data_IF_438210996577
#
_entry.id   IF_438210996577
#
_cell.length_a   1.000
_cell.length_b   1.000
_cell.length_c   1.000
_cell.angle_alpha   90.00
_cell.angle_beta   90.00
_cell.angle_gamma   90.00
#
_symmetry.space_group_name_H-M   'P 1'
#
loop_
_entity.id
_entity.type
_entity.pdbx_description
1 polymer ?
#
# COMPACT_ATOMS: atom_id res chain seq x y z
N UNK A 1 44.41 19.17 10.12
CA UNK A 1 44.14 18.81 9.06
C UNK A 1 44.27 17.32 9.20
N UNK A 2 43.28 16.45 8.44
CA UNK A 2 41.72 16.71 7.80
C UNK A 2 41.04 15.95 8.89
N UNK A 3 39.52 16.09 9.20
CA UNK A 3 38.69 15.48 9.89
C UNK A 3 37.63 14.82 8.40
N UNK A 4 37.27 13.77 9.41
CA UNK A 4 36.02 13.21 9.57
C UNK A 4 35.38 13.63 8.05
N UNK A 5 35.03 12.75 6.61
CA UNK A 5 34.26 12.71 6.06
C UNK A 5 33.26 11.53 5.09
N UNK A 6 33.46 10.38 6.20
CA UNK A 6 33.07 9.05 5.82
C UNK A 6 31.90 8.86 5.91
N UNK A 7 31.55 9.38 6.88
CA UNK A 7 29.90 8.58 7.66
C UNK A 7 28.52 8.93 6.62
N UNK A 8 28.88 10.14 5.47
CA UNK A 8 27.39 9.91 4.56
C UNK A 8 27.48 8.56 3.30
N UNK A 9 28.58 8.10 3.11
CA UNK A 9 28.32 7.38 1.93
C UNK A 9 28.20 5.57 2.42
N UNK A 10 28.23 5.63 3.48
CA UNK A 10 27.64 4.12 4.24
C UNK A 10 26.47 3.94 4.24
N UNK A 11 25.29 4.87 4.45
CA UNK A 11 24.06 4.54 4.19
C UNK A 11 23.48 4.56 3.10
N UNK A 12 23.52 4.89 1.89
CA UNK A 12 22.86 4.56 0.98
C UNK A 12 22.54 3.47 0.36
N UNK A 13 23.37 2.22 0.69
CA UNK A 13 22.96 1.15 0.67
C UNK A 13 21.21 0.51 0.93
N UNK A 14 20.86 0.47 2.37
CA UNK A 14 19.96 0.75 3.34
C UNK A 14 18.96 1.88 2.65
N UNK A 15 18.84 2.79 2.16
CA UNK A 15 17.99 3.44 1.63
C UNK A 15 17.20 2.72 0.27
N UNK A 16 18.73 2.25 -0.52
CA UNK A 16 18.01 1.19 -1.66
C UNK A 16 17.73 0.70 -1.58
N UNK A 17 18.17 -0.55 -0.31
CA UNK A 17 17.48 -1.67 0.21
C UNK A 17 15.74 -1.37 0.22
N UNK A 18 15.38 -0.24 1.01
CA UNK A 18 13.95 0.06 1.46
C UNK A 18 13.46 0.44 0.11
N UNK A 19 13.72 0.72 -0.77
CA UNK A 19 13.11 1.34 -2.00
C UNK A 19 12.89 0.12 -3.04
N UNK A 20 14.06 -0.49 -2.84
CA UNK A 20 13.87 -1.75 -3.84
C UNK A 20 12.99 -2.63 -3.38
N UNK A 21 12.78 -2.92 -2.01
CA UNK A 21 11.85 -3.94 -1.88
C UNK A 21 10.09 -3.22 -1.77
N UNK A 22 10.10 -1.93 -1.84
CA UNK A 22 8.91 -1.29 -1.85
C UNK A 22 8.21 -1.61 -3.46
N UNK A 23 9.41 -1.26 -4.23
CA UNK A 23 9.37 -1.58 -5.98
C UNK A 23 8.81 -2.89 -6.03
N UNK A 24 9.51 -3.85 -5.49
CA UNK A 24 9.26 -5.11 -6.04
C UNK A 24 7.69 -5.64 -5.42
N UNK A 25 7.25 -4.91 -4.06
CA UNK A 25 6.13 -5.15 -3.97
C UNK A 25 4.71 -4.27 -4.52
N UNK A 26 5.18 -3.06 -5.09
CA UNK A 26 4.37 -2.21 -6.07
C UNK A 26 4.67 -3.08 -7.33
N UNK A 27 5.46 -3.59 -7.85
CA UNK A 27 5.38 -4.34 -9.57
C UNK A 27 4.58 -6.01 -9.44
N UNK A 28 4.60 -6.65 -8.50
CA UNK A 28 4.35 -7.71 -8.13
C UNK A 28 3.06 -7.61 -7.61
N UNK A 29 2.49 -6.55 -7.63
CA UNK A 29 1.15 -6.62 -6.63
C UNK A 29 0.60 -5.04 -7.84
N UNK A 30 0.48 -4.90 -8.36
CA UNK A 30 0.13 -3.22 -9.45
C UNK A 30 -1.13 -3.06 -8.89
N UNK A 31 -2.55 -3.72 -9.22
CA UNK A 31 -3.72 -3.43 -9.02
C UNK A 31 -3.91 -3.31 -7.19
N UNK A 32 -5.58 -2.56 -7.59
CA UNK A 32 -5.95 -2.24 -5.94
C UNK A 32 -6.77 -2.82 -5.14
N UNK A 33 -7.46 -2.92 -4.10
CA UNK A 33 -8.32 -3.43 -3.52
C UNK A 33 -9.55 -2.14 -3.43
N UNK A 34 -11.04 -2.31 -2.68
CA UNK A 34 -11.68 -1.25 -2.48
C UNK A 34 -11.60 -0.29 -1.98
N UNK A 35 -11.01 -0.97 -0.92
CA UNK A 35 -10.13 0.25 0.39
C UNK A 35 -9.41 1.33 -0.22
N UNK A 36 -8.97 1.10 -1.58
CA UNK A 36 -8.01 2.64 -2.52
C UNK A 36 -8.47 3.03 -3.35
N UNK A 37 -10.11 2.87 -3.76
CA UNK A 37 -10.67 2.55 -5.08
C UNK A 37 -10.84 4.40 -4.95
N UNK A 38 -11.70 4.92 -3.71
CA UNK A 38 -11.68 6.65 -3.54
C UNK A 38 -10.70 7.35 -3.75
N UNK A 39 -9.39 6.92 -3.39
CA UNK A 39 -8.15 7.59 -3.38
C UNK A 39 -7.43 7.96 -4.80
N UNK A 40 -7.72 6.58 -5.37
CA UNK A 40 -6.96 6.03 -6.69
C UNK A 40 -7.57 6.68 -7.64
N UNK A 41 -9.36 6.59 -7.59
CA UNK A 41 -10.24 7.11 -8.62
C UNK A 41 -9.91 8.77 -8.48
N UNK A 42 -9.88 9.41 -7.76
CA UNK A 42 -10.09 10.73 -7.43
C UNK A 42 -8.45 11.20 -7.97
N UNK A 43 -7.59 10.14 -7.39
CA UNK A 43 -6.15 10.79 -8.09
C UNK A 43 -6.12 10.80 -9.66
N UNK A 44 -6.96 9.76 -10.50
CA UNK A 44 -6.97 9.59 -11.99
C UNK A 44 -7.75 10.76 -12.56
N UNK A 45 -8.91 11.29 -11.79
CA UNK A 45 -9.68 11.97 -12.26
C UNK A 45 -9.03 13.58 -12.00
N UNK A 46 -8.34 13.57 -11.22
CA UNK A 46 -7.41 14.81 -10.72
C UNK A 46 -6.29 15.08 -12.05
N UNK A 47 -5.81 13.99 -12.41
CA UNK A 47 -4.60 13.72 -13.85
C UNK A 47 -5.26 13.66 -15.25
N UNK A 48 -6.79 13.63 -15.60
CA UNK A 48 -6.67 12.91 -16.50
C UNK A 48 -8.19 14.50 -16.69
N UNK A 49 -9.04 14.63 -15.67
CA UNK A 49 -9.86 15.43 -16.18
C UNK A 49 -9.88 16.60 -15.18
N UNK A 50 -9.11 16.68 -14.54
CA UNK A 50 -8.47 18.09 -14.00
C UNK A 50 -9.51 19.28 -13.34
N UNK A 51 -10.71 20.04 -14.34
CA UNK A 51 -11.32 20.91 -13.88
C UNK A 51 -12.57 20.82 -14.46
N UNK A 52 -12.70 19.58 -15.14
CA UNK A 52 -13.54 18.80 -15.70
C UNK A 52 -14.37 18.06 -14.63
N UNK A 53 -15.30 18.95 -13.08
CA UNK A 53 -15.27 17.99 -12.08
C UNK A 53 -16.57 16.95 -12.46
N UNK A 54 -17.23 16.76 -13.62
CA UNK A 54 -18.50 16.38 -13.76
C UNK A 54 -18.21 15.14 -14.25
N UNK A 55 -16.73 14.55 -14.96
CA UNK A 55 -16.36 13.40 -15.35
C UNK A 55 -16.07 12.78 -14.01
N UNK A 56 -15.92 13.28 -12.48
CA UNK A 56 -15.13 12.75 -11.48
C UNK A 56 -15.98 11.25 -11.47
N UNK A 57 -15.46 10.10 -10.93
CA UNK A 57 -15.64 8.59 -10.80
C UNK A 57 -16.79 9.25 -9.53
N UNK A 58 -16.45 10.00 -8.61
CA UNK A 58 -17.42 10.39 -7.18
C UNK A 58 -18.40 10.88 -7.41
N UNK A 59 -18.93 11.43 -8.70
CA UNK A 59 -20.36 11.86 -9.08
C UNK A 59 -20.88 11.15 -9.30
N UNK A 60 -20.72 9.94 -9.98
CA UNK A 60 -21.30 9.06 -10.60
C UNK A 60 -21.81 7.63 -9.72
N UNK A 61 -20.31 7.38 -8.66
CA UNK A 61 -20.58 6.65 -8.12
C UNK A 61 -19.83 7.45 -7.03
N UNK A 62 -20.98 7.60 -5.90
CA UNK A 62 -20.71 7.99 -4.62
C UNK A 62 -20.38 6.97 -3.62
N UNK A 63 -19.35 6.93 -2.84
CA UNK A 63 -18.95 6.56 -1.92
C UNK A 63 -20.00 6.09 -0.75
N UNK A 64 -20.18 5.33 0.31
CA UNK A 64 -20.91 4.99 1.06
C UNK A 64 -20.42 5.49 2.68
N UNK A 65 -18.88 6.30 2.23
CA UNK A 65 -18.45 6.65 3.55
C UNK A 65 -17.81 8.46 3.03
N UNK A 66 -18.20 9.49 3.31
CA UNK A 66 -17.47 10.47 2.70
C UNK A 66 -15.95 10.61 3.27
N UNK A 67 -15.35 11.08 2.36
CA UNK A 67 -13.27 10.80 2.03
C UNK A 67 -13.06 12.11 1.67
N UNK A 68 -12.09 12.45 2.44
CA UNK A 68 -10.93 13.58 2.17
C UNK A 68 -10.36 14.29 0.62
N UNK A 69 -10.43 14.83 -0.13
CA UNK A 69 -10.13 14.56 -1.24
C UNK A 69 -8.33 15.21 -1.00
N UNK A 70 -7.75 15.92 0.12
CA UNK A 70 -6.31 16.47 0.46
C UNK A 70 -5.21 15.17 -0.23
N UNK A 71 -5.81 13.83 0.32
CA UNK A 71 -4.49 13.21 -0.08
C UNK A 71 -4.34 12.95 -1.52
N UNK A 72 -4.87 12.87 -2.81
CA UNK A 72 -5.43 12.81 -3.67
C UNK A 72 -5.21 13.42 -4.77
N UNK A 73 -5.20 15.27 -4.00
CA UNK A 73 -4.80 16.18 -4.82
C UNK A 73 -2.85 16.45 -4.31
N UNK A 74 -2.59 15.91 -3.49
CA UNK A 74 -1.57 16.12 -3.11
C UNK A 74 -0.54 15.22 -3.65
N UNK A 75 -0.83 13.48 -4.59
CA UNK A 75 -0.40 12.19 -5.31
C UNK A 75 -0.81 13.34 -6.62
N UNK A 76 -1.64 13.69 -7.10
CA UNK A 76 -2.28 14.11 -8.37
C UNK A 76 -0.86 15.06 -8.78
N UNK A 77 -0.62 16.02 -7.81
CA UNK A 77 0.22 17.75 -7.82
C UNK A 77 1.62 16.11 -8.08
N UNK A 78 2.08 15.79 -7.39
CA UNK A 78 3.55 15.43 -7.76
C UNK A 78 3.70 14.27 -8.87
N UNK A 79 2.47 13.74 -8.79
CA UNK A 79 2.80 12.53 -10.61
C UNK A 79 2.39 13.48 -11.67
N UNK A 80 1.81 14.45 -11.37
CA UNK A 80 1.44 15.08 -12.35
C UNK A 80 2.52 15.83 -13.81
N UNK A 81 3.46 16.02 -13.28
CA UNK A 81 4.90 15.79 -14.38
C UNK A 81 5.39 14.98 -15.05
N UNK A 82 5.67 13.19 -14.76
CA UNK A 82 5.65 12.46 -15.20
C UNK A 82 4.88 11.52 -15.65
N UNK A 83 3.20 11.73 -15.39
CA UNK A 83 2.00 11.63 -16.04
C UNK A 83 2.13 12.18 -17.34
N UNK A 84 1.98 13.81 -16.93
CA UNK A 84 2.05 14.50 -18.43
C UNK A 84 3.02 14.07 -19.44
N UNK A 85 3.68 13.69 -19.08
CA UNK A 85 5.23 13.00 -20.27
C UNK A 85 4.55 11.68 -20.63
N UNK A 86 4.12 10.45 -19.83
CA UNK A 86 3.82 9.48 -20.23
C UNK A 86 2.24 9.46 -21.26
N UNK A 87 1.78 10.48 -20.63
CA UNK A 87 0.38 11.00 -21.90
C UNK A 87 0.89 11.33 -23.19
N UNK A 88 2.27 12.28 -23.16
CA UNK A 88 2.35 12.77 -24.14
C UNK A 88 3.15 11.93 -25.43
N UNK A 89 3.61 10.51 -24.61
CA UNK A 89 3.99 9.44 -25.14
C UNK A 89 3.27 8.43 -25.62
N UNK A 90 1.85 8.83 -25.29
CA UNK A 90 0.58 7.76 -25.64
C UNK A 90 0.73 6.69 -24.89
N UNK A 91 2.01 6.53 -23.73
CA UNK A 91 1.82 5.31 -22.97
C UNK A 91 0.51 5.08 -22.00
N UNK A 92 0.40 3.94 -21.87
CA UNK A 92 -0.93 3.03 -21.08
C UNK A 92 -1.21 3.65 -20.06
N UNK A 93 -2.37 4.27 -19.37
CA UNK A 93 -2.85 4.77 -18.26
C UNK A 93 -2.47 3.84 -17.11
N UNK A 94 -2.21 2.54 -17.38
CA UNK A 94 -1.60 1.44 -15.99
C UNK A 94 -0.46 1.86 -15.70
N UNK A 95 0.39 2.49 -16.50
CA UNK A 95 1.94 3.12 -15.74
C UNK A 95 1.49 4.01 -15.22
N UNK A 96 0.61 5.38 -15.13
CA UNK A 96 0.50 6.22 -14.67
C UNK A 96 -0.32 5.62 -13.12
N UNK A 97 -0.86 4.67 -12.83
CA UNK A 97 -1.53 4.01 -11.81
C UNK A 97 0.18 3.55 -11.15
N UNK A 98 1.12 3.21 -11.68
CA UNK A 98 2.25 2.83 -10.46
C UNK A 98 3.30 4.16 -10.52
N UNK A 99 2.94 5.19 -10.86
CA UNK A 99 3.76 6.40 -10.91
C UNK A 99 2.77 7.02 -9.68
N UNK A 100 1.60 7.03 -9.57
CA UNK A 100 0.62 7.32 -8.35
C UNK A 100 1.05 6.75 -7.24
N UNK A 101 1.33 5.59 -7.25
CA UNK A 101 1.46 4.47 -6.26
C UNK A 101 3.12 4.97 -5.87
N UNK A 102 3.82 4.77 -6.63
CA UNK A 102 5.23 4.67 -6.51
C UNK A 102 5.71 5.97 -5.73
N UNK A 103 4.80 7.22 -5.88
CA UNK A 103 4.73 8.84 -5.52
C UNK A 103 4.53 8.84 -4.28
N UNK A 104 3.56 7.99 -4.01
CA UNK A 104 3.02 8.20 -1.94
C UNK A 104 4.11 6.69 -1.54
N UNK A 105 4.36 5.80 -2.45
CA UNK A 105 5.65 5.04 -1.21
C UNK A 105 7.03 5.84 -1.16
N UNK A 106 7.30 6.92 -2.08
CA UNK A 106 8.50 7.29 -2.38
C UNK A 106 8.42 8.42 -1.05
N UNK A 107 6.97 8.84 -0.94
CA UNK A 107 7.00 9.59 0.80
C UNK A 107 7.00 9.02 2.07
N UNK A 108 6.76 7.93 2.16
CA UNK A 108 6.66 7.08 2.96
C UNK A 108 7.88 6.38 3.13
N UNK A 109 8.87 6.19 2.47
CA UNK A 109 9.96 5.84 2.40
C UNK A 109 10.87 6.93 2.74
N UNK A 110 10.89 8.69 2.41
CA UNK A 110 11.71 9.32 3.06
C UNK A 110 10.98 9.82 3.90
N UNK A 111 9.74 9.57 4.86
CA UNK A 111 9.79 9.67 5.63
C UNK A 111 10.25 8.63 7.08
N UNK A 112 10.48 6.95 6.61
CA UNK A 112 11.42 6.52 7.22
C UNK A 112 12.87 6.43 7.14
N UNK A 113 13.09 6.98 6.09
CA UNK A 113 14.86 7.67 6.34
C UNK A 113 15.02 8.74 7.17
N UNK A 114 14.17 9.46 7.68
CA UNK A 114 14.25 10.91 8.58
C UNK A 114 14.16 10.14 9.48
N UNK A 115 13.12 9.25 9.95
CA UNK A 115 12.90 8.35 10.98
C UNK A 115 14.56 7.96 11.39
N UNK A 116 14.96 7.30 10.39
CA UNK A 116 15.77 6.14 10.87
C UNK A 116 17.28 6.89 10.46
N UNK A 117 17.14 8.30 10.40
CA UNK A 117 18.67 9.22 10.33
C UNK A 117 18.35 9.69 12.18
N UNK A 118 17.12 9.87 12.67
CA UNK A 118 17.00 10.35 13.93
C UNK A 118 16.91 9.20 15.01
N UNK A 119 16.78 8.00 14.85
CA UNK A 119 16.75 6.74 15.38
C UNK A 119 18.96 6.52 15.31
N UNK A 120 19.59 6.71 14.56
CA UNK A 120 20.71 6.54 14.12
C UNK A 120 21.63 7.80 15.12
N UNK A 121 20.90 9.13 15.45
CA UNK A 121 21.45 9.78 16.25
C UNK A 121 21.31 9.20 17.57
N UNK A 122 20.13 9.35 18.63
CA UNK A 122 20.01 8.83 19.58
C UNK A 122 20.15 7.43 19.74
N UNK A 123 20.32 6.40 19.20
CA UNK A 123 20.53 4.92 19.65
C UNK A 123 21.82 4.83 18.96
N UNK A 124 22.40 5.04 18.19
CA UNK A 124 23.31 4.39 17.54
C UNK A 124 23.03 3.96 16.02
N UNK A 125 24.19 3.98 15.19
CA UNK A 125 24.47 3.20 14.10
C UNK A 125 23.78 1.88 14.21
N UNK A 126 23.94 0.93 14.54
CA UNK A 126 23.48 -0.16 14.88
C UNK A 126 22.08 -0.61 14.97
N UNK A 127 21.65 0.02 15.90
CA UNK A 127 20.26 0.20 15.94
C UNK A 127 19.72 0.83 14.83
N UNK A 128 20.22 1.80 13.90
CA UNK A 128 19.26 2.02 12.85
C UNK A 128 19.57 1.07 11.39
N UNK A 129 20.92 0.54 11.30
CA UNK A 129 20.86 -0.53 10.35
C UNK A 129 19.88 -1.76 10.50
N UNK A 130 19.65 -1.79 12.13
CA UNK A 130 18.54 -3.15 12.42
C UNK A 130 17.14 -2.66 12.06
N UNK A 131 16.92 -1.09 12.66
CA UNK A 131 15.72 -0.48 11.96
C UNK A 131 15.55 -0.82 10.53
N UNK A 132 16.44 -0.50 9.66
CA UNK A 132 16.18 -0.57 8.28
C UNK A 132 15.88 -1.81 7.80
N UNK A 133 16.75 -2.98 8.38
CA UNK A 133 16.35 -4.83 7.89
C UNK A 133 14.75 -5.16 8.34
N UNK A 134 14.17 -4.96 9.76
CA UNK A 134 12.99 -4.67 10.21
C UNK A 134 12.06 -4.26 9.13
N UNK A 135 11.93 -2.92 9.06
CA UNK A 135 11.38 -2.30 7.94
C UNK A 135 11.62 -3.29 6.97
N UNK A 136 12.48 -3.60 6.12
CA UNK A 136 12.29 -3.86 5.05
C UNK A 136 11.91 -5.44 5.03
N UNK A 137 11.65 -5.81 6.01
CA UNK A 137 11.75 -7.50 6.05
C UNK A 137 10.11 -7.81 6.60
N UNK A 138 9.21 -6.09 7.04
CA UNK A 138 8.19 -6.62 7.30
C UNK A 138 7.15 -6.56 5.98
N UNK A 139 6.34 -7.28 5.81
CA UNK A 139 5.30 -7.60 4.59
C UNK A 139 4.42 -5.97 4.55
N UNK A 140 3.93 -5.87 5.96
CA UNK A 140 2.90 -4.99 5.78
C UNK A 140 3.28 -3.82 6.09
N UNK A 141 4.08 -3.64 6.28
CA UNK A 141 4.62 -2.07 5.94
C UNK A 141 5.36 -2.13 4.15
N UNK A 142 5.87 -2.58 3.92
CA UNK A 142 6.77 -2.60 2.68
C UNK A 142 5.69 -2.56 1.56
N UNK A 143 4.46 -3.63 1.73
CA UNK A 143 3.17 -4.36 0.86
C UNK A 143 2.32 -3.21 1.10
N UNK A 144 2.43 -1.84 1.87
CA UNK A 144 1.34 -1.29 2.38
C UNK A 144 1.90 -0.05 1.63
N UNK A 145 3.05 0.46 1.76
CA UNK A 145 3.76 1.98 1.80
C UNK A 145 3.33 2.47 0.34
N UNK A 146 3.23 1.73 -0.49
CA UNK A 146 2.28 2.17 -2.38
C UNK A 146 1.07 1.53 -2.46
N UNK A 147 0.56 1.94 -1.45
CA UNK A 147 -1.19 1.55 -2.14
C UNK A 147 -2.07 2.51 -1.41
N UNK A 148 -2.83 3.37 -2.08
CA UNK A 148 -3.82 4.78 -2.12
C UNK A 148 -4.76 4.47 -0.75
N UNK A 149 -4.15 4.24 -0.25
CA UNK A 149 -5.42 3.99 1.56
C UNK A 149 -5.29 4.83 2.40
N UNK A 150 -5.76 5.40 3.26
CA UNK A 150 -6.07 6.72 4.01
C UNK A 150 -4.96 6.43 4.78
N UNK A 151 -5.07 5.00 5.49
CA UNK A 151 -4.04 4.83 6.39
C UNK A 151 -2.54 5.48 5.92
N UNK A 152 -2.36 5.07 4.72
CA UNK A 152 -1.08 5.08 4.10
C UNK A 152 -0.12 6.54 4.01
N UNK A 153 -1.34 6.83 3.09
CA UNK A 153 -1.74 8.99 3.00
C UNK A 153 -1.30 9.36 4.45
N UNK A 154 -1.88 8.99 5.42
CA UNK A 154 -1.36 9.59 6.87
C UNK A 154 -0.23 8.89 6.84
N UNK A 155 0.37 7.93 7.00
CA UNK A 155 1.66 7.38 7.64
C UNK A 155 2.56 8.52 6.62
N UNK A 156 2.74 8.64 5.68
CA UNK A 156 3.74 9.83 5.28
C UNK A 156 3.51 11.09 6.07
N UNK A 157 2.78 11.33 6.71
CA UNK A 157 3.21 12.55 7.56
C UNK A 157 3.44 12.14 9.04
N UNK A 158 2.52 11.00 9.56
CA UNK A 158 2.95 10.60 10.79
C UNK A 158 4.06 10.25 10.96
N UNK A 159 4.92 9.99 9.86
CA UNK A 159 6.81 9.43 10.31
C UNK A 159 7.40 10.40 10.51
N UNK A 160 7.45 11.70 9.59
CA UNK A 160 7.94 12.89 10.22
C UNK A 160 7.71 13.74 11.51
N UNK A 161 6.07 13.38 11.78
CA UNK A 161 5.79 13.84 12.86
C UNK A 161 6.47 13.10 14.20
N UNK A 162 6.80 12.14 14.37
CA UNK A 162 7.34 10.91 14.83
C UNK A 162 8.78 11.41 15.21
N UNK A 163 9.31 11.57 13.95
CA UNK A 163 10.65 12.26 13.78
C UNK A 163 10.71 13.49 14.39
N UNK A 164 10.30 14.70 14.38
CA UNK A 164 9.71 15.64 15.06
C UNK A 164 9.54 15.67 16.47
N UNK A 165 8.75 14.76 17.37
CA UNK A 165 8.87 13.83 18.48
C UNK A 165 9.90 13.66 19.32
N UNK A 166 10.50 12.62 18.12
CA UNK A 166 12.27 12.13 18.89
C UNK A 166 13.19 13.26 18.91
N UNK A 167 13.06 14.18 17.81
CA UNK A 167 14.27 15.66 17.75
C UNK A 167 13.85 16.77 18.73
N UNK A 168 12.74 16.53 19.48
CA UNK A 168 11.74 17.59 20.65
C UNK A 168 11.40 18.76 19.94
N UNK A 169 11.14 18.89 18.90
CA UNK A 169 10.48 19.95 17.64
C UNK A 169 8.85 20.04 18.13
N UNK A 170 8.69 19.99 19.37
CA UNK A 170 6.99 19.98 20.00
C UNK A 170 6.08 20.63 18.69
N UNK A 171 6.60 21.72 18.12
CA UNK A 171 5.46 22.72 17.67
C UNK A 171 5.44 21.84 16.08
N UNK A 172 6.26 21.42 15.53
CA UNK A 172 6.55 20.59 14.35
C UNK A 172 5.26 19.45 14.84
N UNK A 173 5.71 18.92 16.00
CA UNK A 173 5.08 17.30 15.66
C UNK A 173 3.48 17.36 16.07
N UNK A 174 3.00 18.84 16.86
CA UNK A 174 1.89 19.02 17.56
C UNK A 174 0.67 19.49 16.22
N UNK A 175 1.59 20.30 14.90
CA UNK A 175 1.33 20.78 13.75
C UNK A 175 0.96 19.52 13.29
N UNK A 176 1.52 18.94 12.69
CA UNK A 176 1.68 17.71 11.55
C UNK A 176 0.48 16.40 12.41
N UNK A 177 0.61 16.51 13.69
CA UNK A 177 -0.59 15.86 14.33
C UNK A 177 -1.53 15.80 14.25
N UNK A 178 -2.05 17.48 14.63
CA UNK A 178 -2.94 17.77 14.27
C UNK A 178 -3.82 17.65 13.07
N UNK A 179 -3.13 18.55 12.09
CA UNK A 179 -3.30 17.92 10.65
C UNK A 179 -3.62 16.37 10.16
N UNK A 180 -2.87 15.26 10.83
CA UNK A 180 -3.27 14.20 10.54
C UNK A 180 -4.56 13.15 11.29
N UNK A 181 -4.75 14.19 12.29
CA UNK A 181 -6.20 13.39 13.22
C UNK A 181 -7.00 13.92 12.32
N UNK A 182 -7.05 15.42 12.12
CA UNK A 182 -8.57 15.89 11.57
C UNK A 182 -8.73 15.55 9.97
N UNK A 183 -7.18 16.10 9.51
CA UNK A 183 -7.58 15.67 8.13
C UNK A 183 -7.55 14.25 7.68
N UNK A 184 -6.99 12.98 8.42
CA UNK A 184 -6.96 12.34 7.70
C UNK A 184 -7.86 10.50 8.56
N UNK A 185 -7.48 10.98 9.86
CA UNK A 185 -8.11 9.87 10.96
C UNK A 185 -7.91 10.62 12.71
N UNK A 186 -8.85 10.13 12.71
CA UNK A 186 -9.27 10.54 14.14
C UNK A 186 -8.51 9.49 15.16
N UNK A 187 -8.52 8.35 14.73
CA UNK A 187 -7.72 7.11 15.72
C UNK A 187 -6.56 7.43 16.26
N UNK A 188 -5.66 8.44 15.27
CA UNK A 188 -4.72 8.14 15.36
C UNK A 188 -4.05 9.03 16.80
N UNK A 189 -5.17 9.83 17.06
CA UNK A 189 -4.95 10.51 18.45
C UNK A 189 -4.82 9.76 20.12
N UNK A 190 -5.04 8.63 19.76
CA UNK A 190 -4.73 7.47 20.68
C UNK A 190 -3.26 7.29 20.53
N UNK A 191 -3.04 7.33 19.30
CA UNK A 191 -0.98 7.01 19.37
C UNK A 191 -0.34 8.14 19.37
N UNK A 192 -0.95 9.32 18.47
CA UNK A 192 -0.05 10.49 19.15
C UNK A 192 -0.39 11.56 20.30
N UNK A 193 -1.75 11.72 20.40
CA UNK A 193 -2.47 12.04 22.09
C UNK A 193 -1.59 11.45 23.04
N UNK A 194 -1.21 10.01 23.16
CA UNK A 194 -0.38 9.21 23.80
C UNK A 194 1.16 9.84 24.01
N UNK A 195 1.42 10.11 23.21
CA UNK A 195 2.89 10.78 22.62
C UNK A 195 3.02 11.94 23.37
N UNK A 196 2.31 12.82 22.69
CA UNK A 196 2.02 13.84 23.41
C UNK A 196 1.75 14.21 25.06
N UNK A 197 1.01 13.16 25.57
CA UNK A 197 0.56 13.03 27.23
C UNK A 197 1.94 12.52 27.69
N UNK A 198 2.40 11.26 27.24
CA UNK A 198 4.03 11.10 27.89
C UNK A 198 5.11 12.36 28.07
N UNK A 199 4.52 12.98 26.52
CA UNK A 199 5.69 14.61 26.98
C UNK A 199 5.42 15.56 27.74
N UNK A 200 4.12 15.90 27.82
CA UNK A 200 3.46 16.41 28.75
C UNK A 200 3.53 15.87 30.63
N UNK A 201 3.12 14.22 30.39
CA UNK A 201 3.51 13.77 31.76
C UNK A 201 5.19 13.58 32.04
N UNK A 202 6.51 13.56 31.20
CA UNK A 202 7.92 13.84 31.45
C UNK A 202 7.97 14.81 32.43
N UNK A 203 7.39 15.98 32.43
CA UNK A 203 7.44 16.86 32.96
C UNK A 203 8.71 18.06 32.50
N UNK A 204 8.84 17.50 31.13
CA UNK A 204 9.64 18.91 30.36
C UNK A 204 8.81 20.10 29.73
N UNK A 205 7.57 19.77 30.80
CA UNK A 205 6.71 20.91 31.28
C UNK A 205 6.46 20.80 32.92
N UNK A 206 6.83 21.48 33.79
CA UNK A 206 7.02 22.22 34.98
C UNK A 206 6.44 20.61 35.94
N UNK A 207 7.15 20.00 36.91
CA UNK A 207 8.21 18.82 37.86
C UNK A 207 7.19 18.10 39.00
N UNK A 208 6.32 18.54 39.93
CA UNK A 208 5.75 18.08 40.75
C UNK A 208 5.13 16.43 40.78
N UNK A 209 4.27 15.98 39.46
CA UNK A 209 3.38 15.04 39.25
C UNK A 209 3.81 13.91 38.52
N UNK A 210 4.99 14.22 38.08
CA UNK A 210 6.26 13.60 37.39
C UNK A 210 7.02 12.20 38.24
N UNK A 211 7.65 13.20 39.35
CA UNK A 211 8.40 12.91 40.38
C UNK A 211 7.35 11.30 41.31
N UNK A 212 6.40 11.88 41.20
CA UNK A 212 5.36 10.45 42.06
C UNK A 212 4.87 9.57 41.57
N UNK A 213 5.16 8.86 39.81
CA UNK A 213 4.64 8.04 39.42
C UNK A 213 5.57 7.42 38.30
N UNK A 214 6.74 8.25 38.16
CA UNK A 214 7.98 7.91 37.23
C UNK A 214 8.88 7.21 38.27
N UNK A 215 9.48 7.31 39.33
CA UNK A 215 10.06 6.57 40.06
C UNK A 215 9.49 5.19 40.30
N UNK A 216 8.27 4.66 40.27
CA UNK A 216 8.19 3.07 40.63
C UNK A 216 8.26 2.58 39.02
N UNK A 217 7.51 3.10 37.56
CA UNK A 217 8.07 2.65 36.31
C UNK A 217 8.68 2.95 35.56
N UNK A 218 9.86 3.99 36.29
CA UNK A 218 11.47 4.09 35.89
C UNK A 218 12.47 2.59 36.53
N UNK A 219 11.90 2.61 37.72
CA UNK A 219 12.89 0.98 38.30
C UNK A 219 12.57 0.12 37.73
N UNK A 220 11.69 -0.76 36.92
CA UNK A 220 11.11 -1.44 36.68
C UNK A 220 11.88 -2.03 34.61
N UNK A 221 12.33 -0.48 34.38
CA UNK A 221 12.38 -0.75 32.51
C UNK A 221 13.81 -0.03 32.89
N UNK A 222 15.20 -0.71 32.82
CA UNK A 222 16.16 -1.07 32.22
C UNK A 222 17.74 -1.27 32.75
N UNK A 223 17.57 -2.32 32.55
CA UNK A 223 19.62 -3.32 33.50
C UNK A 223 20.17 -2.81 32.04
N UNK A 224 20.73 -1.74 31.40
CA UNK A 224 22.19 -1.65 30.97
C UNK A 224 22.27 -2.37 28.99
N UNK A 225 21.77 -1.45 28.54
CA UNK A 225 22.19 -1.32 26.80
C UNK A 225 23.22 0.07 26.88
N UNK A 226 24.25 0.26 27.42
CA UNK A 226 25.78 0.99 27.39
C UNK A 226 26.95 0.85 27.81
N UNK A 227 27.46 -0.72 27.38
CA UNK A 227 29.20 -0.89 27.42
C UNK A 227 29.05 -1.85 25.81
N UNK A 228 28.49 -1.07 24.59
CA UNK A 228 29.01 -1.49 23.21
C UNK A 228 30.28 -1.46 22.99
N UNK A 229 31.17 -2.46 22.61
CA UNK A 229 31.90 -2.50 21.80
C UNK A 229 33.48 -1.91 22.05
N UNK A 230 34.07 -1.95 22.92
CA UNK A 230 35.46 -2.49 23.16
C UNK A 230 35.98 -3.50 24.27
N UNK A 231 35.18 -4.00 25.20
CA UNK A 231 35.43 -5.48 25.41
C UNK A 231 35.23 -6.50 25.40
N UNK A 232 34.96 -6.86 23.59
CA UNK A 232 34.47 -8.39 23.32
C UNK A 232 35.74 -9.34 23.35
N UNK A 233 36.87 -8.91 23.69
CA UNK A 233 37.48 -10.03 24.07
C UNK A 233 37.24 -11.39 24.90
N UNK A 234 36.99 -12.72 24.04
CA UNK A 234 36.32 -13.24 25.14
C UNK A 234 34.73 -13.99 24.62
N UNK A 235 34.71 -14.82 23.88
CA UNK A 235 33.39 -15.36 23.63
C UNK A 235 32.27 -16.12 24.37
N UNK A 236 32.02 -15.40 24.75
CA UNK A 236 30.76 -16.82 25.42
C UNK A 236 29.52 -16.86 24.77
N UNK A 237 28.75 -18.21 25.19
CA UNK A 237 27.57 -18.28 24.61
C UNK A 237 26.41 -17.98 24.57
N UNK A 238 25.97 -17.22 25.05
CA UNK A 238 25.00 -15.97 25.52
C UNK A 238 24.84 -14.99 23.87
N UNK A 239 25.82 -14.42 23.18
CA UNK A 239 26.07 -13.76 22.41
C UNK A 239 25.66 -14.46 21.37
N UNK A 240 26.06 -15.52 21.36
CA UNK A 240 25.56 -16.51 19.80
C UNK A 240 24.25 -16.50 19.96
N UNK A 241 23.44 -16.70 21.06
CA UNK A 241 22.18 -17.08 21.16
C UNK A 241 21.73 -16.02 20.68
N UNK A 242 21.93 -14.61 20.97
CA UNK A 242 21.01 -13.35 20.92
C UNK A 242 21.06 -13.05 19.28
N UNK A 243 22.50 -13.62 18.86
CA UNK A 243 22.79 -13.03 17.55
C UNK A 243 21.78 -14.46 16.55
N UNK A 244 21.94 -15.65 17.05
CA UNK A 244 21.18 -16.51 16.09
C UNK A 244 19.46 -16.10 16.10
N UNK A 245 18.90 -15.79 17.74
CA UNK A 245 17.52 -14.96 17.22
C UNK A 245 17.20 -14.11 16.79
N UNK A 246 18.05 -12.86 16.67
CA UNK A 246 18.08 -11.48 15.52
C UNK A 246 17.86 -12.31 13.97
N UNK A 247 18.75 -12.88 13.74
CA UNK A 247 19.22 -13.54 12.75
C UNK A 247 18.05 -14.43 12.03
N UNK A 248 17.46 -15.68 13.17
CA UNK A 248 16.29 -16.00 12.54
C UNK A 248 15.06 -15.01 12.37
N UNK A 249 14.97 -14.59 13.84
CA UNK A 249 13.66 -13.26 13.12
C UNK A 249 13.49 -12.81 11.57
N UNK A 250 14.92 -12.22 11.61
CA UNK A 250 14.48 -11.91 9.90
C UNK A 250 14.82 -12.57 8.80
N UNK A 251 15.00 -13.56 9.24
CA UNK A 251 15.03 -14.61 8.10
C UNK A 251 13.77 -15.31 7.97
N UNK A 252 12.58 -15.40 9.34
CA UNK A 252 11.68 -15.90 9.28
C UNK A 252 10.62 -14.74 9.13
N UNK A 253 10.56 -13.23 8.51
CA UNK A 253 10.07 -12.31 8.20
C UNK A 253 10.25 -11.88 7.04
N UNK A 254 11.52 -12.48 5.99
CA UNK A 254 11.67 -12.33 4.97
C UNK A 254 10.49 -13.74 4.16
N UNK A 255 10.55 -14.81 4.85
CA UNK A 255 10.16 -16.11 4.17
C UNK A 255 8.54 -15.61 4.24
N UNK A 256 8.24 -15.35 5.69
CA UNK A 256 6.89 -14.70 5.53
C UNK A 256 6.38 -13.76 4.58
N UNK A 257 7.27 -12.86 4.34
CA UNK A 257 7.05 -11.69 3.14
C UNK A 257 7.14 -12.62 2.14
N UNK A 258 7.86 -12.74 1.82
CA UNK A 258 7.80 -13.41 0.23
C UNK A 258 6.38 -14.57 0.08
N UNK A 259 6.08 -15.23 0.95
CA UNK A 259 5.00 -16.48 1.03
C UNK A 259 3.85 -15.16 1.00
N UNK A 260 3.55 -14.67 1.81
CA UNK A 260 2.47 -13.64 1.66
C UNK A 260 2.13 -12.44 0.55
N UNK A 261 3.73 -12.12 0.18
CA UNK A 261 3.38 -11.34 -1.44
C UNK A 261 3.20 -12.04 -2.31
N UNK A 262 3.27 -13.74 -2.45
CA UNK A 262 3.07 -14.45 -3.87
C UNK A 262 1.94 -14.47 -3.41
N UNK A 263 1.35 -15.19 -1.75
CA UNK A 263 -0.35 -14.89 -2.24
C UNK A 263 -1.03 -14.12 -2.29
N UNK A 264 -0.60 -12.94 -2.12
CA UNK A 264 -1.48 -11.65 -2.22
C UNK A 264 -1.47 -11.43 -3.92
N UNK A 265 -0.58 -12.02 -4.77
CA UNK A 265 -0.78 -11.38 -5.97
C UNK A 265 -2.04 -12.08 -6.61
N UNK A 266 -2.79 -13.10 -6.27
CA UNK A 266 -3.78 -14.01 -6.56
C UNK A 266 -5.01 -13.08 -6.48
N UNK A 267 -4.88 -12.07 -5.28
CA UNK A 267 -6.02 -11.04 -4.51
C UNK A 267 -6.81 -9.92 -5.73
N UNK A 268 -6.11 -10.30 -6.68
CA UNK A 268 -6.29 -8.92 -7.51
C UNK A 268 -7.34 -9.47 -9.28
N UNK A 269 -8.42 -10.78 -9.15
CA UNK A 269 -8.67 -11.01 -10.44
C UNK A 269 -9.65 -10.36 -11.46
N UNK A 270 -10.13 -8.56 -10.43
CA UNK A 270 -10.66 -7.75 -11.17
C UNK A 270 -9.52 -6.91 -12.39
N UNK A 271 -8.44 -7.01 -11.92
CA UNK A 271 -7.24 -5.57 -12.29
C UNK A 271 -7.06 -6.92 -13.36
N UNK A 272 -6.37 -8.40 -13.68
CA UNK A 272 -6.71 -9.33 -14.41
C UNK A 272 -7.40 -9.31 -15.68
N UNK A 273 -8.33 -9.05 -15.24
CA UNK A 273 -9.60 -9.09 -16.14
C UNK A 273 -9.47 -8.39 -16.91
N UNK A 274 -9.58 -7.19 -16.53
CA UNK A 274 -9.15 -5.85 -17.83
C UNK A 274 -8.02 -6.05 -18.27
N UNK A 275 -7.02 -6.70 -18.03
CA UNK A 275 -5.78 -6.54 -18.79
C UNK A 275 -5.92 -7.44 -19.49
N UNK A 276 -6.86 -8.59 -19.28
CA UNK A 276 -6.84 -9.62 -20.40
C UNK A 276 -8.21 -9.16 -21.25
N UNK A 277 -9.15 -8.33 -20.77
CA UNK A 277 -10.39 -7.39 -21.94
C UNK A 277 -9.41 -7.12 -23.12
N UNK A 278 -8.19 -6.05 -22.47
CA UNK A 278 -7.46 -5.59 -23.46
C UNK A 278 -6.51 -5.80 -24.39
N UNK A 279 -6.45 -7.10 -24.10
CA UNK A 279 -5.48 -7.79 -25.06
C UNK A 279 -5.84 -9.00 -25.90
N UNK A 280 -7.43 -8.92 -25.73
CA UNK A 280 -8.40 -10.42 -25.87
C UNK A 280 -9.00 -9.57 -27.02
N UNK A 281 -9.73 -8.19 -26.29
CA UNK A 281 -10.98 -7.45 -27.66
C UNK A 281 -9.92 -6.11 -28.56
N UNK A 282 -10.20 -6.51 -30.06
CA UNK A 282 -9.56 -5.30 -30.74
C UNK A 282 -10.07 -4.40 -30.29
N UNK A 283 -8.21 -3.58 -30.05
CA UNK A 283 -9.17 -1.93 -29.58
C UNK A 283 -10.45 -1.34 -31.10
N UNK A 284 -10.23 -1.15 -32.01
CA UNK A 284 -11.29 -1.15 -32.44
C UNK A 284 -12.74 -1.41 -32.54
N UNK A 285 -13.63 -2.50 -31.35
CA UNK A 285 -14.08 -2.90 -31.39
C UNK A 285 -15.50 -1.91 -30.25
N UNK A 286 -16.76 -1.66 -30.58
CA UNK A 286 -17.55 -0.61 -30.07
C UNK A 286 -17.86 -1.66 -28.74
N UNK A 287 -16.87 -1.33 -27.64
CA UNK A 287 -17.44 -2.27 -26.51
C UNK A 287 -17.95 -1.59 -25.13
N UNK A 288 -19.38 -1.83 -25.02
CA UNK A 288 -20.26 -1.26 -23.73
C UNK A 288 -19.39 -2.60 -22.84
N UNK A 289 -18.95 -2.18 -21.89
CA UNK A 289 -18.84 -2.98 -20.98
C UNK A 289 -19.23 -3.19 -19.52
N UNK A 290 -20.00 -4.47 -19.03
CA UNK A 290 -20.08 -4.17 -17.51
C UNK A 290 -19.67 -4.46 -16.95
N UNK A 291 -19.41 -4.12 -15.67
CA UNK A 291 -17.98 -4.34 -14.34
C UNK A 291 -19.09 -4.45 -13.15
N UNK A 292 -19.54 -5.88 -12.15
CA UNK A 292 -19.74 -5.96 -11.40
C UNK A 292 -19.09 -5.89 -10.05
N UNK A 293 -19.89 -5.57 -8.97
CA UNK A 293 -19.22 -5.63 -7.29
C UNK A 293 -17.94 -6.34 -7.52
N UNK A 294 -17.96 -7.43 -7.58
CA UNK A 294 -16.68 -8.57 -7.32
C UNK A 294 -15.52 -7.83 -7.87
N UNK A 295 -15.74 -7.78 -9.17
CA UNK A 295 -14.66 -7.71 -10.37
C UNK A 295 -14.18 -6.12 -9.82
N UNK A 296 -15.08 -4.81 -9.79
CA UNK A 296 -15.21 -3.20 -8.97
C UNK A 296 -14.08 -3.50 -7.95
N UNK A 297 -14.36 -4.45 -6.75
CA UNK A 297 -13.75 -4.56 -5.62
C UNK A 297 -12.34 -5.37 -5.66
N UNK A 298 -11.90 -5.79 -6.71
CA UNK A 298 -10.54 -6.90 -6.65
C UNK A 298 -9.77 -6.36 -7.87
N UNK A 299 -9.92 -5.04 -8.36
CA UNK A 299 -8.63 -4.83 -9.09
C UNK A 299 -8.94 -3.53 -10.01
N UNK A 300 -9.90 -3.09 -10.58
CA UNK A 300 -10.54 -2.57 -11.64
C UNK A 300 -10.44 -1.18 -10.97
N UNK A 301 -9.46 -0.25 -12.06
CA UNK A 301 -9.76 1.23 -11.63
C UNK A 301 -9.84 1.84 -13.28
N UNK A 302 -10.11 3.41 -12.76
CA UNK A 302 -9.97 4.36 -13.59
C UNK A 302 -8.75 4.58 -15.16
N UNK A 303 -7.36 4.25 -14.30
CA UNK A 303 -6.28 3.60 -14.99
C UNK A 303 -6.13 2.65 -15.72
N UNK A 304 -6.94 1.49 -15.35
CA UNK A 304 -7.00 0.28 -16.49
C UNK A 304 -8.17 0.18 -17.40
N UNK A 305 -8.86 1.35 -17.40
CA UNK A 305 -9.51 2.06 -18.86
C UNK A 305 -8.59 2.46 -20.12
N UNK A 306 -8.06 1.91 -20.45
CA UNK A 306 -6.46 2.19 -21.29
C UNK A 306 -7.15 2.75 -23.24
N UNK A 307 -8.64 2.31 -23.05
CA UNK A 307 -8.68 2.53 -24.79
C UNK A 307 -10.37 3.42 -24.60
N UNK A 308 -9.96 4.97 -24.78
CA UNK A 308 -11.14 5.85 -24.30
C UNK A 308 -12.54 5.77 -25.37
N UNK A 309 -12.35 4.94 -26.34
CA UNK A 309 -13.60 5.05 -27.60
C UNK A 309 -14.58 3.40 -26.48
N UNK A 310 -13.65 3.15 -25.38
CA UNK A 310 -14.90 2.01 -24.87
C UNK A 310 -15.90 2.75 -23.64
N UNK A 311 -16.86 2.06 -23.35
CA UNK A 311 -17.57 2.72 -21.89
C UNK A 311 -17.31 1.31 -21.06
N UNK A 312 -17.44 1.90 -19.87
CA UNK A 312 -17.25 1.16 -18.70
C UNK A 312 -18.56 1.73 -17.96
N UNK A 313 -19.21 0.45 -17.87
CA UNK A 313 -20.40 0.73 -17.11
C UNK A 313 -19.70 -0.20 -15.37
N UNK A 314 -20.01 0.95 -14.66
CA UNK A 314 -20.15 0.05 -13.22
C UNK A 314 -21.44 -0.17 -11.94
N UNK A 315 -22.73 0.27 -12.65
CA UNK A 315 -24.08 0.49 -11.58
C UNK A 315 -24.25 -0.65 -11.56
N UNK A 316 -24.87 -0.94 -9.75
CA UNK A 316 -25.18 -1.96 -9.16
C UNK A 316 -26.75 -2.25 -9.58
N UNK A 317 -26.99 -3.38 -8.65
CA UNK A 317 -28.21 -3.85 -9.50
C UNK A 317 -28.58 -3.79 -10.88
N UNK A 318 -28.20 -3.98 -11.66
CA UNK A 318 -28.77 -3.84 -13.25
C UNK A 318 -29.10 -5.41 -13.27
N UNK A 319 -30.51 -5.48 -13.33
CA UNK A 319 -31.10 -6.60 -13.67
C UNK A 319 -31.02 -7.34 -15.10
N UNK A 320 -31.16 -8.84 -15.29
CA UNK A 320 -30.69 -9.93 -15.90
C UNK A 320 -31.46 -9.16 -17.34
N UNK A 321 -32.11 -8.63 -18.06
CA UNK A 321 -32.74 -8.02 -19.21
C UNK A 321 -31.96 -7.35 -19.42
N UNK A 322 -31.30 -6.35 -19.04
CA UNK A 322 -30.68 -4.97 -18.99
C UNK A 322 -29.02 -5.55 -19.06
N UNK A 323 -28.52 -6.95 -18.91
CA UNK A 323 -27.61 -7.48 -19.15
C UNK A 323 -27.12 -7.26 -20.30
N UNK A 324 -28.30 -8.11 -21.29
CA UNK A 324 -28.21 -8.19 -22.71
C UNK A 324 -27.69 -7.17 -23.31
N UNK A 325 -28.05 -5.76 -23.02
CA UNK A 325 -27.11 -4.36 -24.09
C UNK A 325 -26.15 -4.21 -23.45
N UNK A 326 -25.38 -4.84 -22.80
CA UNK A 326 -23.45 -4.98 -22.46
C UNK A 326 -23.60 -6.00 -23.93
N UNK A 327 -22.08 -4.98 -24.38
CA UNK A 327 -21.61 -6.16 -25.24
C UNK A 327 -20.50 -7.42 -23.98
N UNK A 328 -20.38 -6.56 -23.25
CA UNK A 328 -18.93 -7.77 -22.46
C UNK A 328 -19.75 -7.84 -21.10
N UNK A 329 -19.43 -8.11 -20.37
CA UNK A 329 -19.64 -8.53 -19.20
C UNK A 329 -18.48 -9.24 -18.33
N UNK A 330 -17.87 -8.47 -17.51
CA UNK A 330 -17.17 -8.59 -16.24
C UNK A 330 -18.00 -9.30 -15.33
N UNK A 331 -18.26 -10.71 -14.43
CA UNK A 331 -18.83 -10.97 -13.44
C UNK A 331 -18.35 -12.28 -12.08
N UNK A 332 -18.83 -12.13 -11.72
CA UNK A 332 -18.25 -13.10 -10.78
C UNK A 332 -19.09 -14.85 -10.79
N UNK A 333 -18.05 -15.75 -10.76
CA UNK A 333 -17.82 -16.91 -11.24
C UNK A 333 -19.02 -17.65 -10.14
N UNK A 334 -20.02 -16.91 -9.76
CA UNK A 334 -20.98 -17.92 -8.59
C UNK A 334 -21.66 -19.29 -9.55
N UNK A 335 -21.81 -20.36 -8.71
CA UNK A 335 -22.63 -21.20 -9.94
C UNK A 335 -23.94 -20.99 -10.36
N UNK A 336 -23.82 -20.88 -11.17
CA UNK A 336 -25.80 -20.52 -11.99
C UNK A 336 -26.05 -19.31 -12.45
N UNK A 337 -24.91 -18.20 -12.22
CA UNK A 337 -24.82 -16.44 -12.51
C UNK A 337 -24.75 -16.78 -13.91
N UNK A 338 -23.50 -17.10 -14.32
CA UNK A 338 -22.88 -17.34 -15.60
C UNK A 338 -23.97 -18.36 -16.17
N UNK A 339 -24.32 -19.28 -15.94
CA UNK A 339 -25.72 -20.01 -16.92
C UNK A 339 -26.43 -19.29 -17.14
N UNK A 340 -27.30 -18.14 -16.88
CA UNK A 340 -28.14 -17.28 -17.23
C UNK A 340 -27.47 -16.65 -18.41
N UNK A 341 -26.35 -16.39 -18.97
CA UNK A 341 -26.25 -16.59 -19.90
C UNK A 341 -25.36 -17.12 -20.88
N UNK A 342 -25.46 -18.48 -21.16
CA UNK A 342 -24.85 -19.28 -22.11
C UNK A 342 -25.34 -19.37 -23.41
N UNK A 343 -26.71 -19.22 -23.20
CA UNK A 343 -27.26 -18.85 -25.06
C UNK A 343 -27.08 -17.38 -25.58
N UNK A 344 -26.29 -16.35 -24.70
CA UNK A 344 -26.61 -14.88 -25.27
C UNK A 344 -25.15 -14.54 -24.97
N UNK A 345 -23.84 -15.21 -24.25
CA UNK A 345 -22.69 -14.88 -24.69
C UNK A 345 -21.90 -15.94 -24.70
N UNK A 346 -20.88 -15.78 -24.65
CA UNK A 346 -19.75 -17.00 -25.26
C UNK A 346 -18.46 -16.35 -23.52
N UNK A 347 -18.04 -17.32 -23.07
CA UNK A 347 -16.67 -17.09 -22.41
C UNK A 347 -15.68 -16.59 -22.65
N UNK A 348 -15.27 -15.67 -22.59
CA UNK A 348 -13.49 -15.09 -23.27
C UNK A 348 -13.04 -15.75 -22.57
N UNK A 349 -12.64 -15.29 -21.02
CA UNK A 349 -11.61 -15.58 -20.58
C UNK A 349 -12.12 -15.69 -18.58
N UNK A 350 -11.96 -17.04 -18.14
CA UNK A 350 -12.33 -17.28 -16.42
C UNK A 350 -10.57 -17.19 -15.74
N UNK A 351 -11.43 -15.90 -14.95
CA UNK A 351 -10.07 -15.40 -14.22
C UNK A 351 -10.10 -16.01 -12.56
N UNK A 352 -8.60 -16.58 -12.24
CA UNK A 352 -8.70 -17.02 -11.05
C UNK A 352 -7.91 -16.16 -9.90
N UNK A 353 -8.69 -16.18 -8.75
CA UNK A 353 -8.52 -15.88 -7.81
C UNK A 353 -8.35 -16.91 -6.88
N UNK A 354 -7.11 -16.44 -5.46
CA UNK A 354 -7.04 -17.35 -4.19
C UNK A 354 -8.63 -17.36 -3.45
N UNK A 355 -8.53 -18.77 -2.90
CA UNK A 355 -9.46 -18.75 -2.07
C UNK A 355 -9.12 -18.94 -0.70
N UNK A 356 -8.04 -19.43 -0.07
CA UNK A 356 -6.83 -19.49 0.68
C UNK A 356 -5.75 -20.33 0.32
N UNK A 357 -5.30 -20.85 1.74
CA UNK A 357 -3.69 -21.58 1.48
C UNK A 357 -4.29 -22.66 2.14
N UNK A 358 -3.55 -23.76 1.76
CA UNK A 358 -3.70 -25.07 2.56
C UNK A 358 -2.25 -25.72 2.69
N UNK A 359 -2.14 -26.50 4.10
CA UNK A 359 -0.77 -26.86 4.31
C UNK A 359 -0.18 -27.85 3.67
N UNK A 360 0.69 -27.98 3.36
CA UNK A 360 1.42 -29.54 2.58
C UNK A 360 2.80 -29.03 2.91
N UNK A 361 3.24 -30.33 4.35
CA UNK A 361 4.45 -30.34 4.93
C UNK A 361 5.19 -31.44 3.97
N UNK A 362 5.02 -31.77 2.94
CA UNK A 362 5.43 -32.89 1.78
C UNK A 362 6.32 -31.87 0.95
N UNK A 363 5.88 -30.46 1.12
CA UNK A 363 6.26 -29.61 -0.53
C UNK A 363 7.19 -28.44 -0.15
N UNK A 364 7.87 -27.94 -0.62
CA UNK A 364 8.49 -26.41 -0.28
C UNK A 364 8.21 -25.48 -1.39
N UNK A 365 7.80 -24.42 -0.64
CA UNK A 365 7.21 -24.09 0.19
C UNK A 365 5.93 -25.16 0.57
N UNK A 366 6.09 -25.32 2.03
CA UNK A 366 4.92 -26.06 2.87
C UNK A 366 3.21 -25.48 2.33
N UNK A 367 3.18 -24.90 1.57
CA UNK A 367 1.92 -24.68 1.28
C UNK A 367 1.62 -24.55 -0.08
N UNK A 368 0.20 -24.83 -0.27
CA UNK A 368 -0.63 -24.11 -1.45
C UNK A 368 -1.75 -23.36 -1.59
N UNK A 369 -1.34 -22.66 -2.60
CA UNK A 369 -2.55 -21.40 -3.04
C UNK A 369 -3.32 -22.17 -3.32
N UNK A 370 -4.42 -21.93 -3.05
CA UNK A 370 -5.78 -22.89 -3.81
C UNK A 370 -6.63 -22.00 -4.91
N UNK A 371 -6.51 -21.76 -5.71
CA UNK A 371 -6.99 -21.01 -7.11
C UNK A 371 -8.10 -21.78 -7.17
N UNK A 372 -8.88 -20.46 -7.88
CA UNK A 372 -10.46 -21.03 -8.29
C UNK A 372 -10.90 -19.83 -9.00
N UNK A 373 -11.94 -20.22 -10.21
CA UNK A 373 -12.21 -19.24 -11.14
C UNK A 373 -13.21 -18.14 -10.03
N UNK A 374 -12.91 -17.01 -10.20
CA UNK A 374 -13.69 -15.88 -9.23
C UNK A 374 -14.27 -15.33 -10.37
N UNK A 375 -13.61 -14.61 -11.40
CA UNK A 375 -14.47 -14.03 -12.20
C UNK A 375 -14.63 -14.75 -13.75
N UNK A 376 -15.03 -14.41 -14.66
CA UNK A 376 -15.28 -14.36 -15.39
C UNK A 376 -16.06 -13.31 -16.88
N UNK A 377 -15.12 -13.53 -17.87
CA UNK A 377 -15.08 -12.35 -18.76
C UNK A 377 -15.92 -12.90 -19.60
N UNK A 378 -17.29 -12.67 -20.14
CA UNK A 378 -18.60 -12.84 -21.42
C UNK A 378 -18.35 -11.76 -22.53
N UNK A 379 -18.64 -12.51 -23.71
CA UNK A 379 -18.79 -11.42 -25.00
C UNK A 379 -20.38 -11.89 -25.31
N UNK A 380 -20.97 -10.98 -25.73
CA UNK A 380 -22.34 -10.88 -26.30
C UNK A 380 -22.54 -11.83 -27.85
N UNK A 381 -22.78 -12.52 -28.19
CA UNK A 381 -23.25 -13.55 -29.43
C UNK A 381 -23.98 -12.73 -30.28
N UNK A 382 -23.32 -12.23 -31.29
CA UNK A 382 -24.25 -11.39 -32.99
C UNK A 382 -25.63 -12.28 -33.22
N UNK A 383 -25.67 -13.68 -32.84
CA UNK A 383 -26.62 -13.78 -32.90
C UNK A 383 -26.91 -15.24 -31.76
N UNK A 384 -27.80 -14.98 -31.30
CA UNK A 384 -28.03 -15.88 -30.13
C UNK A 384 -28.78 -16.77 -30.56
N UNK A 385 -28.75 -18.54 -30.12
CA UNK A 385 -29.11 -20.00 -30.58
C UNK A 385 -30.55 -19.62 -30.40
#
# INVERSE_FOLDING_TARGET
MAGKKSSGKRSWPLLGLLVTVATIHLVICPYTKVEESFNLQATHDLLYHQLDIDKYDHHEFPGVVPRTFLGPLVIAAFSSPVVYVLSLLEVSKFYSQLIVRGVLGLGVISGLWTLQKEVRQQFGATVAVMFCWISATQFHLMFYCTRTLPNVLALAVVLPALTAWLQRRWALFVWLSAFVIIGFRAELAMLLGIALLLTLYQRRLTVARVLRHAIPAGLLCLGKLASLVCLLNKKSWPYKVRAMLVTGHILVNVAYTATSLYVSHFNYPGGVAMQQLHELVPPQTDVLLHIDVAAAQTGVSRFLQVNDDWRYDKSEDVGAAAMLNYTHILMEAVPGHPALYRDTHRVLASIEGTTGISLNLMKLPPFDVNLQTKLVLLERLLRPA
#
